data_IF_017908567600
#
_entry.id   IF_017908567600
#
_cell.length_a   1.000
_cell.length_b   1.000
_cell.length_c   1.000
_cell.angle_alpha   90.00
_cell.angle_beta   90.00
_cell.angle_gamma   90.00
#
_symmetry.space_group_name_H-M   'P 1'
#
loop_
_entity.id
_entity.type
_entity.pdbx_description
1 polymer ?
#
# COMPACT_ATOMS: atom_id res chain seq x y z
N UNK A 1 -42.19 25.46 58.11
CA UNK A 1 -43.56 26.23 57.52
C UNK A 1 -44.45 25.75 56.52
N UNK A 2 -45.26 24.81 56.76
CA UNK A 2 -45.15 24.20 55.61
C UNK A 2 -46.79 24.79 54.63
N UNK A 3 -46.14 24.97 53.85
CA UNK A 3 -47.32 26.18 52.41
C UNK A 3 -48.26 25.38 52.15
N UNK A 4 -49.46 25.40 51.85
CA UNK A 4 -50.37 24.61 51.23
C UNK A 4 -50.56 25.35 49.45
N UNK A 5 -49.71 26.23 49.29
CA UNK A 5 -49.95 27.04 48.06
C UNK A 5 -48.51 26.29 47.61
N UNK A 6 -47.51 25.76 47.98
CA UNK A 6 -46.39 25.31 47.67
C UNK A 6 -45.83 24.25 48.08
N UNK A 7 -45.78 23.05 47.83
CA UNK A 7 -44.98 21.92 48.27
C UNK A 7 -43.71 21.59 48.00
N UNK A 8 -42.10 22.09 48.81
CA UNK A 8 -41.50 22.31 48.52
C UNK A 8 -40.55 21.12 48.54
N UNK A 9 -40.93 20.25 49.14
CA UNK A 9 -40.60 18.33 48.98
C UNK A 9 -40.98 18.15 47.77
N UNK A 10 -42.15 18.18 46.96
CA UNK A 10 -42.23 17.67 46.13
C UNK A 10 -41.60 18.27 44.63
N UNK A 11 -41.31 19.96 44.78
CA UNK A 11 -40.43 20.56 43.79
C UNK A 11 -38.99 20.02 43.93
N UNK A 12 -38.57 19.70 45.27
CA UNK A 12 -37.43 19.08 45.46
C UNK A 12 -37.16 17.78 44.99
N UNK A 13 -38.20 16.81 45.31
CA UNK A 13 -38.34 15.27 44.44
C UNK A 13 -38.35 15.48 42.82
N UNK A 14 -39.00 16.33 42.40
CA UNK A 14 -39.33 17.09 40.91
C UNK A 14 -37.92 17.13 40.30
N UNK A 15 -37.29 18.19 40.66
CA UNK A 15 -36.11 18.60 40.46
C UNK A 15 -34.88 17.35 40.18
N UNK A 16 -35.21 16.47 41.68
CA UNK A 16 -33.72 15.49 41.45
C UNK A 16 -34.67 14.54 40.60
N UNK A 17 -35.78 14.04 40.10
CA UNK A 17 -35.97 13.45 38.94
C UNK A 17 -35.61 13.74 37.96
N UNK A 18 -36.19 15.34 37.68
CA UNK A 18 -35.33 15.62 36.33
C UNK A 18 -33.83 14.97 36.22
N UNK A 19 -33.00 15.65 37.51
CA UNK A 19 -31.67 15.56 36.74
C UNK A 19 -31.61 14.09 36.61
N UNK A 20 -32.27 12.98 37.19
CA UNK A 20 -31.74 11.81 37.04
C UNK A 20 -32.62 11.39 35.29
N UNK A 21 -33.73 11.44 35.30
CA UNK A 21 -34.50 11.70 33.74
C UNK A 21 -33.22 11.79 32.59
N UNK A 22 -31.97 13.28 32.96
CA UNK A 22 -31.31 13.67 31.95
C UNK A 22 -30.25 12.51 32.29
N UNK A 23 -29.67 12.53 32.66
CA UNK A 23 -28.70 11.16 33.31
C UNK A 23 -29.12 10.51 32.82
N UNK A 24 -30.16 9.55 32.87
CA UNK A 24 -30.75 8.45 32.44
C UNK A 24 -30.20 8.95 30.75
N UNK A 25 -30.97 10.02 30.00
CA UNK A 25 -30.85 10.35 28.36
C UNK A 25 -29.39 10.24 27.90
N UNK A 26 -28.98 10.45 28.88
CA UNK A 26 -27.04 10.63 28.54
C UNK A 26 -26.46 9.05 28.38
N UNK A 27 -26.88 8.66 29.39
CA UNK A 27 -26.37 7.20 29.75
C UNK A 27 -26.98 5.91 28.61
N UNK A 28 -28.35 6.45 27.82
CA UNK A 28 -28.70 5.40 27.16
C UNK A 28 -28.07 6.17 25.37
N UNK A 29 -27.78 7.29 25.68
CA UNK A 29 -27.03 7.95 24.33
C UNK A 29 -25.68 7.42 23.85
N UNK A 30 -24.83 6.71 25.30
CA UNK A 30 -23.78 6.36 25.39
C UNK A 30 -23.65 5.00 25.12
N UNK A 31 -24.45 4.53 25.69
CA UNK A 31 -25.17 2.96 25.74
C UNK A 31 -25.34 2.50 24.06
N UNK A 32 -25.92 3.59 23.11
CA UNK A 32 -26.45 3.23 22.13
C UNK A 32 -25.21 3.64 21.11
N UNK A 33 -24.78 4.80 20.96
CA UNK A 33 -23.65 4.91 20.34
C UNK A 33 -22.24 4.03 20.37
N UNK A 34 -22.04 3.69 21.48
CA UNK A 34 -20.65 2.80 22.05
C UNK A 34 -19.90 4.31 22.70
N UNK A 35 -20.22 5.85 22.01
CA UNK A 35 -19.11 6.50 22.49
C UNK A 35 -19.58 7.39 24.11
N UNK A 36 -18.69 7.56 24.59
CA UNK A 36 -18.37 8.85 25.56
C UNK A 36 -18.40 10.01 25.62
N UNK A 37 -17.62 10.54 23.88
CA UNK A 37 -17.65 11.55 23.47
C UNK A 37 -18.25 11.55 21.89
N UNK A 38 -19.46 11.89 21.65
CA UNK A 38 -19.90 11.83 20.55
C UNK A 38 -19.69 12.91 19.63
N UNK A 39 -20.11 13.99 20.46
CA UNK A 39 -19.85 15.53 19.61
C UNK A 39 -19.48 16.69 20.05
N UNK A 40 -18.98 17.23 19.81
CA UNK A 40 -17.75 18.21 20.14
C UNK A 40 -18.73 19.05 21.77
N UNK A 41 -19.90 18.86 21.95
CA UNK A 41 -20.24 19.71 23.18
C UNK A 41 -19.93 18.73 24.52
N UNK A 42 -19.86 17.24 24.58
CA UNK A 42 -19.55 16.59 25.10
C UNK A 42 -18.11 16.52 25.61
N UNK A 43 -17.23 16.89 24.97
CA UNK A 43 -15.69 17.63 25.07
C UNK A 43 -14.94 17.75 23.83
N UNK A 44 -14.98 19.07 23.82
CA UNK A 44 -14.28 19.73 22.52
C UNK A 44 -12.85 19.55 22.00
N UNK A 45 -12.23 19.31 23.11
CA UNK A 45 -10.60 18.82 23.33
C UNK A 45 -10.35 17.04 22.45
N UNK A 46 -11.10 16.19 22.85
CA UNK A 46 -11.21 15.09 22.72
C UNK A 46 -11.87 14.58 21.87
N UNK A 47 -12.69 15.31 21.19
CA UNK A 47 -13.43 14.99 20.12
C UNK A 47 -12.38 15.73 19.01
N UNK A 48 -11.85 16.94 18.82
CA UNK A 48 -11.19 17.44 18.11
C UNK A 48 -9.90 16.42 17.33
N UNK A 49 -9.30 15.74 18.75
CA UNK A 49 -7.97 15.02 18.42
C UNK A 49 -8.39 13.63 17.79
N UNK A 50 -9.52 13.34 17.97
CA UNK A 50 -10.47 11.75 17.80
C UNK A 50 -10.58 11.84 16.54
N UNK A 51 -11.54 13.13 16.04
CA UNK A 51 -11.19 13.51 14.22
C UNK A 51 -10.06 14.01 13.78
N UNK A 52 -9.76 14.37 13.87
CA UNK A 52 -8.16 14.72 13.18
C UNK A 52 -7.66 13.17 13.23
N UNK A 53 -7.35 12.49 14.62
CA UNK A 53 -6.79 10.86 13.85
C UNK A 53 -7.67 10.17 13.11
N UNK A 54 -8.75 10.25 13.43
CA UNK A 54 -9.86 9.38 12.19
C UNK A 54 -9.91 9.89 10.62
N UNK A 55 -9.37 11.46 10.57
CA UNK A 55 -9.01 11.50 9.40
C UNK A 55 -7.64 10.89 9.02
N UNK A 56 -6.64 11.25 9.70
CA UNK A 56 -5.60 10.47 9.09
C UNK A 56 -5.25 9.23 9.11
N UNK A 57 -6.55 8.17 9.93
CA UNK A 57 -6.28 7.12 9.90
C UNK A 57 -7.05 6.52 8.38
N UNK A 58 -7.78 7.63 7.62
CA UNK A 58 -8.76 7.32 6.84
C UNK A 58 -7.55 7.80 5.12
N UNK A 59 -6.78 8.35 5.69
CA UNK A 59 -5.49 8.88 4.67
C UNK A 59 -4.55 7.52 4.65
N UNK A 60 -4.08 7.43 6.00
CA UNK A 60 -3.21 5.77 5.82
C UNK A 60 -3.96 4.39 5.30
N UNK A 61 -5.14 4.62 5.18
CA UNK A 61 -5.96 3.13 4.69
C UNK A 61 -5.74 3.42 3.18
N UNK A 62 -5.61 4.34 2.92
CA UNK A 62 -5.99 5.25 1.09
C UNK A 62 -4.44 4.58 0.82
N UNK A 63 -3.24 4.91 1.62
CA UNK A 63 -1.81 4.95 1.32
C UNK A 63 -1.50 3.23 1.51
N UNK A 64 -2.42 2.41 2.30
CA UNK A 64 -2.36 1.32 2.24
C UNK A 64 -2.46 0.38 1.30
N UNK A 65 -3.38 0.91 0.43
CA UNK A 65 -4.20 0.43 -0.76
C UNK A 65 -3.99 0.74 -2.07
N UNK A 66 -2.92 2.36 -1.86
CA UNK A 66 -2.14 2.82 -3.02
C UNK A 66 -0.52 1.95 -2.59
N UNK A 67 -0.06 1.45 -1.62
CA UNK A 67 0.97 0.51 -1.49
C UNK A 67 0.49 -0.78 -1.86
N UNK A 68 -0.49 -1.52 -1.75
CA UNK A 68 -1.17 -2.85 -2.48
C UNK A 68 -0.49 -2.69 -3.80
N UNK A 69 -1.32 -1.70 -4.68
CA UNK A 69 -1.28 -1.52 -6.15
C UNK A 69 0.21 -1.21 -6.43
N UNK A 70 1.16 -0.24 -5.63
CA UNK A 70 2.56 -0.90 -6.02
C UNK A 70 3.13 -1.82 -5.79
N UNK A 71 2.48 -2.72 -5.07
CA UNK A 71 3.31 -4.16 -5.22
C UNK A 71 2.89 -4.69 -6.30
N UNK A 72 1.94 -4.77 -6.53
CA UNK A 72 1.21 -5.95 -7.69
C UNK A 72 2.37 -5.38 -8.87
N UNK A 73 2.82 -4.04 -8.81
CA UNK A 73 3.72 -3.36 -10.45
C UNK A 73 4.92 -3.65 -9.95
N UNK A 74 5.56 -3.79 -8.80
CA UNK A 74 7.00 -4.55 -8.54
C UNK A 74 6.67 -6.06 -8.80
N UNK A 75 6.08 -6.65 -8.17
CA UNK A 75 5.84 -7.80 -8.38
C UNK A 75 5.55 -8.71 -10.17
N UNK A 76 4.89 -7.99 -11.30
CA UNK A 76 4.78 -8.07 -11.98
C UNK A 76 6.11 -7.75 -12.97
N UNK A 77 6.57 -6.95 -12.80
CA UNK A 77 8.16 -6.01 -13.26
C UNK A 77 8.88 -7.11 -12.91
N UNK A 78 9.12 -7.72 -11.44
CA UNK A 78 10.20 -8.99 -11.15
C UNK A 78 9.83 -10.36 -11.96
N UNK A 79 8.28 -10.76 -11.92
CA UNK A 79 8.46 -11.74 -12.11
C UNK A 79 8.72 -12.22 -13.46
N UNK A 80 8.40 -11.05 -14.37
CA UNK A 80 9.11 -10.81 -16.07
C UNK A 80 10.24 -10.74 -16.22
N UNK A 81 11.09 -10.18 -15.18
CA UNK A 81 12.76 -10.48 -15.02
C UNK A 81 13.25 -11.80 -14.77
N UNK A 82 12.30 -12.20 -13.81
CA UNK A 82 12.90 -13.71 -13.53
C UNK A 82 12.79 -14.66 -14.71
N UNK A 83 11.63 -14.77 -15.33
CA UNK A 83 11.31 -15.47 -16.78
C UNK A 83 12.35 -15.07 -17.92
N UNK A 84 12.54 -13.46 -18.26
CA UNK A 84 13.63 -13.33 -18.48
C UNK A 84 14.99 -13.90 -18.22
N UNK A 85 15.34 -14.00 -17.10
CA UNK A 85 16.78 -14.24 -16.60
C UNK A 85 16.85 -15.87 -17.32
N UNK A 86 15.71 -16.81 -17.11
CA UNK A 86 15.95 -18.06 -17.58
C UNK A 86 15.90 -18.09 -19.11
N UNK A 87 15.61 -17.58 -19.71
CA UNK A 87 15.33 -17.54 -21.23
C UNK A 87 16.79 -16.92 -21.95
N UNK A 88 17.18 -15.85 -21.40
CA UNK A 88 18.47 -15.44 -21.39
C UNK A 88 19.62 -16.46 -21.07
N UNK A 89 19.38 -17.32 -20.15
CA UNK A 89 20.37 -18.69 -19.48
C UNK A 89 20.37 -19.77 -20.90
N UNK A 90 19.19 -19.71 -21.23
CA UNK A 90 18.70 -20.76 -22.18
C UNK A 90 19.47 -20.09 -23.23
N UNK A 91 19.61 -19.16 -24.08
CA UNK A 91 20.04 -18.76 -25.18
C UNK A 91 21.61 -18.61 -24.87
N UNK A 92 21.98 -18.46 -23.72
CA UNK A 92 23.62 -18.69 -23.33
C UNK A 92 23.87 -19.94 -23.73
N UNK A 93 23.28 -20.80 -22.83
CA UNK A 93 23.24 -22.58 -23.41
C UNK A 93 23.59 -22.97 -24.74
N UNK A 94 22.53 -22.45 -25.60
CA UNK A 94 22.29 -22.62 -27.03
C UNK A 94 23.59 -22.20 -27.53
N UNK A 95 23.79 -20.74 -27.07
CA UNK A 95 25.58 -20.38 -28.05
C UNK A 95 26.55 -20.98 -27.21
N UNK A 96 26.68 -21.76 -26.27
CA UNK A 96 27.63 -22.48 -25.75
C UNK A 96 27.70 -23.83 -26.57
N UNK A 97 26.58 -24.30 -27.23
CA UNK A 97 26.24 -25.47 -27.63
C UNK A 97 27.01 -25.45 -28.98
N UNK A 98 26.46 -24.12 -29.79
CA UNK A 98 27.06 -23.49 -31.01
C UNK A 98 28.36 -23.81 -31.41
N UNK A 99 29.20 -23.91 -30.30
CA UNK A 99 30.69 -24.09 -30.13
C UNK A 99 31.11 -25.16 -30.29
N UNK A 100 30.33 -26.47 -30.03
CA UNK A 100 30.90 -27.63 -30.73
C UNK A 100 30.84 -27.98 -32.07
N UNK A 101 31.98 -28.61 -32.39
CA UNK A 101 32.17 -29.27 -33.83
C UNK A 101 31.28 -30.28 -34.34
N UNK A 102 30.85 -30.19 -34.86
CA UNK A 102 29.69 -30.94 -35.78
C UNK A 102 28.20 -30.76 -35.43
N UNK A 103 28.32 -29.59 -35.00
CA UNK A 103 26.68 -29.17 -34.74
C UNK A 103 26.37 -28.24 -35.81
N UNK A 104 24.97 -28.58 -35.91
CA UNK A 104 24.18 -27.67 -37.07
C UNK A 104 23.79 -26.17 -36.65
N UNK A 105 24.52 -25.48 -36.65
CA UNK A 105 24.74 -24.40 -35.92
C UNK A 105 23.10 -23.18 -36.71
N UNK A 106 22.64 -23.49 -37.99
CA UNK A 106 21.56 -22.83 -38.65
C UNK A 106 20.03 -23.82 -37.50
N UNK A 107 20.01 -24.45 -36.82
CA UNK A 107 18.91 -25.22 -36.15
C UNK A 107 19.31 -24.55 -34.87
N UNK A 108 20.36 -24.50 -34.38
CA UNK A 108 20.19 -23.57 -32.81
C UNK A 108 19.66 -22.15 -33.69
N UNK A 109 20.35 -21.60 -34.45
CA UNK A 109 19.84 -20.13 -35.04
C UNK A 109 18.40 -20.04 -34.75
N UNK A 110 17.43 -21.09 -35.29
CA UNK A 110 16.09 -21.39 -35.10
C UNK A 110 15.85 -20.95 -33.97
N UNK A 111 16.06 -21.87 -32.92
CA UNK A 111 15.70 -22.16 -31.25
C UNK A 111 15.99 -20.75 -30.56
N UNK A 112 17.12 -19.74 -31.10
CA UNK A 112 17.69 -18.67 -30.72
C UNK A 112 16.61 -17.77 -31.17
N UNK A 113 16.07 -18.06 -32.36
CA UNK A 113 14.97 -16.71 -32.52
C UNK A 113 13.37 -16.67 -31.89
N UNK A 114 13.55 -18.26 -31.70
CA UNK A 114 11.56 -18.55 -30.94
C UNK A 114 12.47 -18.29 -29.25
N UNK A 115 13.06 -18.42 -28.94
CA UNK A 115 13.97 -18.19 -27.48
C UNK A 115 13.87 -15.96 -27.31
N UNK A 116 14.28 -15.37 -28.55
CA UNK A 116 14.27 -13.78 -28.57
C UNK A 116 12.84 -13.14 -28.67
N UNK A 117 11.95 -13.84 -29.43
CA UNK A 117 10.34 -13.66 -29.90
C UNK A 117 10.04 -13.82 -28.44
N UNK A 118 10.29 -14.75 -27.59
CA UNK A 118 9.79 -15.18 -26.20
C UNK A 118 9.82 -13.74 -25.25
N UNK A 119 11.24 -13.97 -25.76
CA UNK A 119 11.93 -12.50 -24.49
C UNK A 119 11.06 -10.71 -24.61
N UNK A 120 10.97 -10.86 -25.86
CA UNK A 120 9.66 -9.76 -26.89
C UNK A 120 8.56 -9.83 -25.71
N UNK A 121 8.15 -10.66 -26.21
CA UNK A 121 6.86 -11.34 -25.26
C UNK A 121 6.70 -11.12 -23.62
N UNK A 122 7.54 -11.40 -23.60
CA UNK A 122 7.77 -11.21 -21.98
C UNK A 122 7.82 -10.06 -21.48
N UNK A 123 8.47 -9.46 -22.19
CA UNK A 123 8.63 -7.94 -21.98
C UNK A 123 7.65 -7.06 -22.01
N UNK A 124 6.76 -7.03 -23.16
CA UNK A 124 5.50 -6.61 -23.70
C UNK A 124 4.37 -6.91 -23.08
N UNK A 125 4.89 -8.64 -22.33
CA UNK A 125 3.49 -8.83 -21.02
C UNK A 125 3.63 -8.34 -20.14
N UNK A 126 4.69 -7.86 -19.44
CA UNK A 126 5.07 -7.42 -17.70
C UNK A 126 4.15 -6.13 -17.68
N UNK A 127 2.60 -5.60 -17.88
CA UNK A 127 2.50 -4.57 -17.91
C UNK A 127 1.24 -4.86 -16.81
N UNK A 128 1.18 -3.72 -16.00
CA UNK A 128 0.24 -3.34 -15.03
C UNK A 128 -0.68 -2.30 -15.40
N UNK A 129 -2.16 -2.24 -15.48
CA UNK A 129 -2.71 -0.85 -15.39
C UNK A 129 -2.65 0.03 -16.30
N UNK A 130 -2.18 -0.47 -17.36
CA UNK A 130 -1.10 0.28 -18.67
C UNK A 130 0.59 0.51 -18.58
N UNK A 131 0.57 0.19 -17.21
CA UNK A 131 2.38 0.84 -17.07
C UNK A 131 3.08 -0.90 -17.40
N UNK A 132 4.05 -0.54 -17.60
CA UNK A 132 5.08 -1.52 -18.20
C UNK A 132 6.57 -1.07 -17.86
N UNK A 133 7.23 -1.83 -16.58
CA UNK A 133 8.46 -0.94 -16.26
C UNK A 133 9.29 -2.09 -17.19
N UNK A 134 9.21 -2.85 -17.77
CA UNK A 134 10.26 -3.54 -18.91
C UNK A 134 10.51 -3.46 -19.95
N UNK A 135 9.03 -2.85 -20.78
CA UNK A 135 8.86 -2.28 -22.26
C UNK A 135 8.58 -0.86 -22.24
N UNK A 136 9.58 -0.16 -22.94
CA UNK A 136 9.25 1.53 -22.78
C UNK A 136 8.76 1.61 -24.55
N UNK A 137 8.33 1.98 -24.74
CA UNK A 137 7.38 2.85 -25.97
C UNK A 137 7.10 4.41 -25.42
N UNK A 138 7.77 4.89 -25.15
CA UNK A 138 7.75 6.58 -24.68
C UNK A 138 9.36 7.04 -25.70
N UNK A 139 9.08 8.30 -26.36
CA UNK A 139 9.99 9.01 -26.80
C UNK A 139 10.99 9.65 -25.72
N UNK A 140 10.83 10.02 -24.81
CA UNK A 140 11.14 9.94 -23.51
C UNK A 140 11.30 8.47 -23.10
N UNK A 141 12.72 8.15 -22.67
CA UNK A 141 13.57 7.01 -21.83
C UNK A 141 12.66 7.10 -20.43
N UNK A 142 12.96 5.91 -19.43
CA UNK A 142 12.03 5.13 -18.81
C UNK A 142 12.64 6.49 -17.61
N UNK A 143 11.50 6.80 -16.94
CA UNK A 143 11.92 7.51 -15.99
C UNK A 143 11.51 6.93 -14.41
N UNK A 144 12.07 7.66 -13.22
CA UNK A 144 11.53 7.03 -12.11
C UNK A 144 10.63 7.11 -11.46
N UNK A 145 10.29 5.80 -11.16
CA UNK A 145 8.98 5.48 -10.73
C UNK A 145 8.43 5.62 -9.60
N UNK A 146 7.47 6.55 -8.70
CA UNK A 146 6.80 6.71 -7.30
C UNK A 146 5.46 6.04 -7.04
N UNK A 147 6.07 5.47 -5.89
CA UNK A 147 4.89 4.65 -5.45
C UNK A 147 4.41 5.13 -3.90
N UNK A 148 3.51 5.73 -3.55
CA UNK A 148 3.04 6.34 -2.26
C UNK A 148 3.59 5.47 -1.12
N UNK A 149 3.86 6.09 -0.34
CA UNK A 149 4.44 4.43 0.74
C UNK A 149 4.18 5.62 2.07
N UNK A 150 3.92 6.54 2.50
CA UNK A 150 4.10 7.00 3.79
C UNK A 150 2.65 8.10 3.82
N UNK A 151 1.94 8.27 5.03
CA UNK A 151 1.31 9.97 4.80
C UNK A 151 1.89 10.40 6.19
N UNK A 152 1.86 11.45 6.58
CA UNK A 152 3.00 12.18 7.53
C UNK A 152 1.90 13.64 7.65
N UNK A 153 1.95 13.81 9.10
CA UNK A 153 1.12 15.01 9.50
C UNK A 153 2.56 15.80 10.38
N UNK A 154 2.96 17.13 10.18
CA UNK A 154 3.77 17.92 10.60
C UNK A 154 3.19 18.49 11.62
N UNK A 155 3.93 18.98 13.10
CA UNK A 155 3.32 19.42 14.49
C UNK A 155 2.39 20.80 13.97
N UNK A 156 2.48 21.16 13.09
CA UNK A 156 2.13 22.50 12.00
C UNK A 156 1.24 22.33 11.76
N UNK A 157 0.17 21.25 11.41
CA UNK A 157 -0.82 20.54 10.74
C UNK A 157 -0.64 20.63 9.43
N UNK A 158 0.37 20.74 8.91
CA UNK A 158 0.77 20.92 7.53
C UNK A 158 0.94 19.07 7.06
N UNK A 159 0.47 18.58 6.10
CA UNK A 159 0.37 16.84 5.37
C UNK A 159 1.42 16.52 4.39
N UNK A 160 1.89 15.79 4.25
CA UNK A 160 3.15 15.50 2.98
C UNK A 160 2.57 14.14 2.59
N UNK A 161 2.84 13.51 2.09
CA UNK A 161 3.30 12.12 1.37
C UNK A 161 4.56 11.55 1.17
N UNK A 162 5.23 10.78 1.41
CA UNK A 162 6.35 10.24 1.44
C UNK A 162 6.09 9.11 0.58
N UNK A 163 7.28 9.02 -0.89
CA UNK A 163 7.02 8.28 -1.78
C UNK A 163 8.50 7.27 -1.74
N UNK A 164 8.36 6.41 -2.40
CA UNK A 164 9.22 5.24 -2.62
C UNK A 164 9.51 5.22 -4.39
N UNK A 165 11.30 5.94 -4.57
CA UNK A 165 10.96 5.98 -5.65
C UNK A 165 12.26 5.11 -6.62
N UNK A 166 12.00 4.47 -7.29
CA UNK A 166 12.51 3.66 -8.10
C UNK A 166 13.01 3.46 -9.57
N UNK A 167 14.06 3.80 -9.70
CA UNK A 167 14.95 4.33 -11.25
C UNK A 167 14.08 3.24 -12.43
N UNK A 168 13.36 3.14 -13.29
CA UNK A 168 13.01 2.34 -13.88
C UNK A 168 14.10 2.22 -15.08
N UNK A 169 14.41 3.15 -15.58
CA UNK A 169 15.63 3.09 -16.79
C UNK A 169 16.60 2.07 -16.70
N UNK A 170 16.90 1.46 -15.30
CA UNK A 170 17.43 0.07 -15.08
C UNK A 170 17.12 -0.71 -15.39
N UNK A 171 15.67 -1.44 -15.49
CA UNK A 171 14.77 -2.57 -15.78
C UNK A 171 14.31 -2.94 -17.36
N UNK A 172 14.41 -1.78 -17.61
CA UNK A 172 14.07 -1.40 -19.15
C UNK A 172 14.52 -2.46 -20.08
N UNK A 173 13.90 -3.46 -20.47
CA UNK A 173 14.61 -4.59 -21.56
C UNK A 173 14.47 -4.40 -22.92
N UNK A 174 13.55 -3.31 -23.40
CA UNK A 174 13.27 -3.30 -24.63
C UNK A 174 12.85 -1.58 -24.41
N UNK A 175 13.44 -0.81 -25.21
CA UNK A 175 12.92 0.72 -25.59
C UNK A 175 12.92 0.55 -27.08
N UNK A 176 11.61 0.86 -27.25
CA UNK A 176 11.39 1.12 -28.92
C UNK A 176 11.92 2.03 -29.47
N UNK A 177 12.35 3.15 -29.13
CA UNK A 177 12.78 4.74 -29.84
C UNK A 177 14.48 4.86 -29.21
N UNK A 178 14.52 4.41 -28.52
CA UNK A 178 16.61 4.02 -28.62
C UNK A 178 16.96 2.70 -27.99
N UNK A 179 17.75 2.19 -28.94
CA UNK A 179 18.47 0.61 -28.49
C UNK A 179 19.18 0.85 -27.63
N UNK A 180 20.45 2.05 -27.08
CA UNK A 180 21.03 2.40 -25.93
C UNK A 180 20.30 2.28 -25.15
N UNK A 181 18.79 2.27 -24.84
CA UNK A 181 18.50 2.14 -23.43
C UNK A 181 18.16 1.06 -22.87
N UNK A 182 17.58 -0.07 -23.63
CA UNK A 182 17.05 -1.26 -23.18
C UNK A 182 18.50 -1.99 -22.74
N UNK A 183 17.93 -2.98 -21.89
CA UNK A 183 19.25 -3.78 -21.62
C UNK A 183 19.81 -5.02 -22.61
N UNK A 184 18.52 -5.84 -23.49
CA UNK A 184 18.35 -6.86 -24.52
C UNK A 184 18.61 -5.82 -26.21
N UNK A 185 18.68 -4.42 -25.54
CA UNK A 185 18.62 -3.61 -27.24
C UNK A 185 19.99 -2.89 -27.76
N UNK A 186 20.40 -2.54 -26.57
CA UNK A 186 22.27 -2.36 -26.45
C UNK A 186 22.67 -2.70 -26.35
N UNK A 187 23.45 -2.04 -27.32
CA UNK A 187 24.81 -2.43 -28.09
C UNK A 187 26.05 -2.85 -26.83
N UNK A 188 26.60 -4.30 -26.25
CA UNK A 188 27.76 -4.32 -25.66
C UNK A 188 28.64 -4.64 -26.00
N UNK A 189 29.74 -3.55 -25.71
CA UNK A 189 31.38 -3.96 -26.02
C UNK A 189 31.63 -5.07 -25.33
N UNK A 190 32.15 -6.03 -25.77
CA UNK A 190 33.12 -6.82 -25.54
C UNK A 190 34.54 -7.05 -25.95
N UNK A 191 35.72 -7.46 -25.32
CA UNK A 191 37.15 -7.89 -26.31
C UNK A 191 36.84 -9.16 -26.75
N UNK A 192 37.35 -9.03 -27.99
CA UNK A 192 37.24 -10.20 -29.27
C UNK A 192 38.61 -9.94 -29.91
N UNK A 193 39.49 -11.42 -29.74
CA UNK A 193 39.29 -12.20 -29.36
C UNK A 193 39.45 -12.12 -27.67
N UNK A 194 38.86 -12.92 -26.69
CA UNK A 194 38.98 -12.78 -25.40
C UNK A 194 40.16 -12.52 -24.50
N UNK A 195 40.25 -11.69 -24.14
CA UNK A 195 41.90 -11.19 -23.57
C UNK A 195 42.61 -9.58 -24.70
N UNK A 196 42.13 -10.05 -26.01
CA UNK A 196 42.59 -8.89 -26.99
C UNK A 196 42.00 -7.51 -26.41
N UNK A 197 42.93 -6.42 -27.10
CA UNK A 197 42.53 -4.75 -26.97
C UNK A 197 41.21 -5.09 -28.23
N UNK A 198 41.11 -5.46 -29.15
CA UNK A 198 40.11 -5.72 -29.96
C UNK A 198 38.61 -5.76 -29.62
N UNK A 199 37.37 -4.94 -29.75
CA UNK A 199 36.69 -5.10 -29.31
C UNK A 199 35.43 -5.17 -30.26
N UNK A 200 34.38 -5.97 -30.20
CA UNK A 200 32.95 -6.09 -30.95
C UNK A 200 32.04 -5.49 -30.14
N UNK A 201 31.23 -5.51 -31.15
CA UNK A 201 29.82 -4.95 -30.21
C UNK A 201 28.81 -5.72 -30.47
N UNK A 202 27.99 -6.58 -29.48
CA UNK A 202 26.73 -7.48 -30.15
C UNK A 202 25.34 -7.08 -29.12
N UNK A 203 24.26 -7.31 -29.91
CA UNK A 203 23.23 -7.03 -29.19
C UNK A 203 21.66 -8.43 -29.30
N UNK A 204 21.20 -8.37 -28.27
CA UNK A 204 20.14 -9.37 -28.57
C UNK A 204 19.37 -9.26 -29.31
N UNK A 205 18.14 -8.50 -29.17
CA UNK A 205 17.10 -7.74 -30.02
C UNK A 205 17.22 -6.35 -30.90
N UNK A 206 16.82 -6.95 -31.87
CA UNK A 206 16.74 -5.47 -33.02
C UNK A 206 15.10 -4.94 -32.74
N UNK A 207 15.23 -3.63 -32.68
CA UNK A 207 13.79 -2.72 -32.70
C UNK A 207 13.73 -1.96 -34.14
N UNK A 208 12.64 -2.48 -34.60
CA UNK A 208 12.80 -1.10 -35.82
C UNK A 208 12.64 0.16 -35.93
N UNK A 209 13.72 0.27 -36.53
CA UNK A 209 13.67 1.89 -36.36
C UNK A 209 14.82 2.97 -35.84
N UNK A 210 15.62 1.59 -34.76
CA UNK A 210 16.50 2.52 -33.54
C UNK A 210 17.53 1.17 -33.23
N UNK A 211 17.61 0.33 -34.39
CA UNK A 211 18.93 -0.64 -34.19
C UNK A 211 20.16 -0.15 -33.84
N UNK A 212 21.05 -1.06 -32.87
CA UNK A 212 22.22 -1.01 -32.40
C UNK A 212 23.02 -0.85 -33.36
N UNK A 213 24.70 0.10 -33.32
CA UNK A 213 25.41 0.23 -34.54
C UNK A 213 26.38 -1.20 -34.35
N UNK A 214 26.31 -2.51 -33.31
CA UNK A 214 26.45 -3.10 -33.01
C UNK A 214 26.39 -4.49 -34.38
N UNK A 215 26.61 -5.92 -33.64
CA UNK A 215 26.33 -6.92 -34.63
C UNK A 215 25.03 -7.42 -33.53
N UNK A 216 23.85 -7.93 -34.55
CA UNK A 216 22.73 -8.62 -33.66
C UNK A 216 23.19 -10.24 -33.15
N UNK A 217 23.16 -11.00 -32.26
CA UNK A 217 23.59 -12.13 -31.92
C UNK A 217 22.68 -13.16 -32.79
N UNK A 218 23.10 -13.50 -34.02
CA UNK A 218 22.74 -14.39 -34.91
C UNK A 218 23.87 -15.59 -35.26
N UNK A 219 23.50 -17.01 -35.54
CA UNK A 219 24.60 -17.85 -35.39
C UNK A 219 24.02 -18.52 -36.73
N UNK A 220 25.14 -18.49 -37.72
CA UNK A 220 25.30 -19.40 -39.09
C UNK A 220 26.57 -19.81 -39.35
N UNK A 221 26.28 -20.81 -40.06
CA UNK A 221 27.49 -21.58 -40.48
C UNK A 221 29.33 -21.09 -40.63
N UNK A 222 29.32 -19.81 -40.87
CA UNK A 222 30.16 -18.75 -41.20
C UNK A 222 30.89 -18.49 -40.10
N UNK A 223 29.54 -18.63 -38.40
CA UNK A 223 30.21 -18.12 -37.50
C UNK A 223 31.78 -18.80 -36.75
N UNK A 224 32.59 -17.95 -36.32
CA UNK A 224 33.51 -18.61 -36.04
C UNK A 224 33.66 -18.83 -34.27
N UNK A 225 34.52 -19.50 -33.73
CA UNK A 225 34.25 -20.19 -31.84
C UNK A 225 34.45 -18.46 -31.08
N UNK A 226 35.65 -17.80 -31.88
CA UNK A 226 35.94 -16.13 -31.62
C UNK A 226 34.74 -15.72 -31.54
N UNK A 227 34.07 -15.26 -32.64
CA UNK A 227 32.79 -14.54 -32.51
C UNK A 227 31.87 -15.55 -31.42
N UNK A 228 31.77 -16.34 -31.40
CA UNK A 228 30.63 -17.25 -30.23
C UNK A 228 30.91 -16.67 -29.00
N UNK A 229 32.58 -16.91 -28.88
CA UNK A 229 32.91 -16.52 -27.60
C UNK A 229 32.58 -14.73 -27.35
N UNK A 230 32.71 -13.58 -28.16
CA UNK A 230 31.86 -12.69 -28.04
C UNK A 230 30.78 -12.37 -27.27
N UNK A 231 29.65 -13.10 -28.30
CA UNK A 231 28.75 -12.91 -28.17
C UNK A 231 28.30 -13.78 -26.77
N UNK A 232 28.47 -14.94 -26.35
CA UNK A 232 28.65 -15.59 -24.59
C UNK A 232 29.15 -14.32 -23.91
N UNK A 233 30.17 -13.58 -24.20
CA UNK A 233 30.17 -12.56 -22.93
C UNK A 233 29.64 -11.55 -23.13
N UNK A 234 28.73 -10.98 -24.71
CA UNK A 234 27.37 -10.21 -24.73
C UNK A 234 26.37 -11.29 -23.13
N UNK A 235 25.91 -11.77 -23.78
CA UNK A 235 25.27 -12.50 -23.16
C UNK A 235 25.18 -12.38 -21.73
N UNK A 236 26.28 -13.06 -21.26
CA UNK A 236 26.66 -12.71 -19.77
C UNK A 236 26.31 -11.42 -19.35
N UNK A 237 26.88 -10.07 -19.23
CA UNK A 237 26.74 -9.03 -19.26
C UNK A 237 25.65 -8.26 -19.47
N UNK A 238 24.63 -9.03 -19.87
CA UNK A 238 22.92 -9.06 -19.71
C UNK A 238 22.52 -9.70 -19.24
N UNK A 239 22.98 -10.86 -18.85
CA UNK A 239 22.70 -11.76 -17.72
C UNK A 239 22.50 -10.82 -16.47
N UNK A 240 23.90 -10.53 -16.16
CA UNK A 240 24.40 -9.61 -14.94
C UNK A 240 23.57 -8.64 -14.57
N UNK A 241 23.03 -8.12 -15.33
CA UNK A 241 22.18 -6.79 -15.51
C UNK A 241 20.94 -6.84 -15.00
N UNK A 242 20.41 -8.08 -15.92
CA UNK A 242 19.31 -8.53 -15.60
C UNK A 242 18.97 -8.93 -13.92
N UNK A 243 20.20 -9.65 -13.65
CA UNK A 243 19.97 -9.98 -12.20
C UNK A 243 20.43 -9.16 -11.18
N UNK A 244 20.77 -8.22 -11.86
CA UNK A 244 20.85 -6.64 -10.36
C UNK A 244 19.94 -6.09 -10.37
N UNK A 245 18.78 -6.02 -11.67
CA UNK A 245 17.70 -5.11 -11.60
C UNK A 245 16.62 -5.57 -11.18
N UNK A 246 16.83 -6.95 -11.49
CA UNK A 246 16.03 -8.17 -10.44
C UNK A 246 15.86 -8.14 -8.92
N UNK A 247 17.14 -7.98 -8.56
CA UNK A 247 17.73 -7.88 -6.85
C UNK A 247 17.01 -6.29 -6.80
N UNK A 248 17.80 -5.07 -7.21
CA UNK A 248 16.55 -3.93 -7.40
C UNK A 248 15.33 -3.98 -6.71
N UNK A 249 14.72 -4.40 -7.62
CA UNK A 249 13.22 -4.86 -7.75
C UNK A 249 12.78 -5.54 -6.52
N UNK A 250 13.66 -6.87 -6.23
CA UNK A 250 13.23 -7.53 -5.10
C UNK A 250 13.82 -7.01 -3.61
N UNK A 251 14.69 -6.02 -3.38
CA UNK A 251 15.04 -5.26 -2.51
C UNK A 251 13.68 -4.30 -2.15
N UNK A 252 13.06 -3.62 -3.25
CA UNK A 252 11.78 -2.67 -3.17
C UNK A 252 10.85 -3.25 -2.74
N UNK A 253 10.62 -4.64 -3.55
CA UNK A 253 9.38 -5.28 -2.80
C UNK A 253 8.89 -5.62 -1.63
N UNK A 254 10.53 -6.26 -0.89
CA UNK A 254 10.76 -6.35 0.44
C UNK A 254 10.39 -5.00 1.45
N UNK A 255 11.10 -4.08 0.59
CA UNK A 255 10.74 -2.78 1.34
C UNK A 255 9.19 -2.16 1.32
N UNK A 256 8.41 -2.34 0.40
CA UNK A 256 7.04 -2.33 0.07
C UNK A 256 6.28 -2.72 1.40
N UNK A 257 6.38 -4.42 1.21
CA UNK A 257 5.92 -4.83 2.42
C UNK A 257 6.04 -4.75 3.76
N UNK A 258 7.50 -4.14 4.38
CA UNK A 258 7.59 -4.10 5.69
C UNK A 258 6.54 -2.24 5.42
N UNK A 259 6.72 -2.11 4.73
CA UNK A 259 6.12 -0.29 4.87
C UNK A 259 4.59 -0.71 5.14
N UNK A 260 3.79 -1.43 4.30
CA UNK A 260 2.31 -2.15 4.41
C UNK A 260 2.00 -2.67 5.74
N UNK A 261 3.34 -3.60 6.49
CA UNK A 261 2.83 -3.72 8.01
C UNK A 261 3.08 -2.80 8.63
N UNK A 262 3.92 -1.63 8.29
CA UNK A 262 4.04 -0.88 9.55
C UNK A 262 2.70 0.51 9.28
N UNK A 263 2.13 0.55 8.17
CA UNK A 263 1.15 1.12 8.37
C UNK A 263 -0.05 0.74 8.54
N UNK A 264 -0.01 -1.02 8.10
CA UNK A 264 -1.06 -1.36 8.91
C UNK A 264 -0.98 -1.18 10.75
N UNK A 265 -0.36 -1.59 10.86
CA UNK A 265 0.29 -1.60 12.51
C UNK A 265 -0.02 0.21 13.20
N UNK A 266 0.21 1.10 12.37
CA UNK A 266 -0.11 2.51 12.82
C UNK A 266 -1.63 2.95 12.46
N UNK A 267 -2.38 2.05 12.04
CA UNK A 267 -3.71 2.06 11.58
C UNK A 267 -4.72 1.69 12.98
N UNK A 268 -3.79 0.51 13.34
CA UNK A 268 -4.27 -0.04 15.14
C UNK A 268 -3.99 0.63 15.87
N UNK A 269 -2.73 1.27 15.82
CA UNK A 269 -2.25 2.25 17.12
C UNK A 269 -3.32 3.21 17.43
N UNK A 270 -3.66 3.94 16.26
CA UNK A 270 -4.07 5.23 15.71
C UNK A 270 -5.97 4.92 16.51
N UNK A 271 -5.94 3.61 15.61
CA UNK A 271 -7.87 3.32 16.07
C UNK A 271 -7.61 2.67 17.39
N UNK A 272 -6.89 2.60 18.30
CA UNK A 272 -6.85 1.91 19.49
C UNK A 272 -6.54 3.34 20.64
N UNK A 273 -5.91 3.99 20.03
CA UNK A 273 -5.90 5.53 20.58
C UNK A 273 -7.17 6.59 20.94
N UNK A 274 -7.67 6.33 19.73
CA UNK A 274 -9.09 6.78 19.17
C UNK A 274 -10.18 6.46 20.32
N UNK A 275 -10.06 5.00 20.49
CA UNK A 275 -10.84 4.30 21.14
C UNK A 275 -10.54 4.63 23.13
N UNK A 276 -9.56 4.74 23.04
CA UNK A 276 -9.36 4.96 24.44
C UNK A 276 -10.18 7.04 24.98
N UNK A 277 -10.26 7.18 23.91
CA UNK A 277 -10.03 9.01 23.69
C UNK A 277 -11.98 9.15 23.77
N UNK A 278 -12.51 8.34 22.81
CA UNK A 278 -14.00 8.16 22.65
C UNK A 278 -15.22 7.26 22.98
N UNK A 279 -14.68 6.24 23.20
CA UNK A 279 -15.52 4.97 23.38
C UNK A 279 -15.80 4.83 24.91
N UNK A 280 -17.32 4.31 24.91
CA UNK A 280 -17.61 4.27 26.34
C UNK A 280 -17.41 3.41 27.19
N UNK A 281 -17.16 2.62 27.92
CA UNK A 281 -16.87 1.39 29.36
C UNK A 281 -18.76 1.07 28.82
N UNK A 282 -18.73 -0.17 28.34
CA UNK A 282 -19.83 -0.57 27.96
C UNK A 282 -20.79 -0.95 29.20
N UNK A 283 -19.48 -1.52 30.08
CA UNK A 283 -19.87 -2.81 31.50
C UNK A 283 -19.96 -1.09 32.53
N UNK A 284 -19.52 -0.27 32.58
CA UNK A 284 -20.03 0.72 33.48
C UNK A 284 -21.11 1.48 33.25
N UNK A 285 -21.36 1.83 31.73
CA UNK A 285 -22.69 2.42 31.10
C UNK A 285 -24.12 1.64 31.52
N UNK A 286 -23.90 0.39 31.59
CA UNK A 286 -25.05 -0.52 31.48
C UNK A 286 -25.04 -0.70 32.96
N UNK A 287 -24.01 -0.73 33.62
CA UNK A 287 -24.41 -0.82 35.48
C UNK A 287 -25.01 0.77 36.32
N UNK A 288 -24.64 1.61 35.37
CA UNK A 288 -24.89 2.96 35.30
C UNK A 288 -26.39 3.87 35.00
N UNK A 289 -26.58 2.77 33.69
CA UNK A 289 -28.01 2.81 32.95
C UNK A 289 -28.95 2.30 34.49
N UNK A 290 -28.97 0.66 34.83
CA UNK A 290 -29.64 0.16 36.19
C UNK A 290 -29.85 0.97 37.28
N UNK A 291 -28.57 1.45 37.45
CA UNK A 291 -28.34 2.47 38.97
C UNK A 291 -29.53 3.55 38.99
N UNK A 292 -29.24 4.45 37.72
CA UNK A 292 -30.42 5.43 37.23
C UNK A 292 -31.62 5.07 37.17
N UNK A 293 -32.33 4.40 36.84
CA UNK A 293 -33.39 3.12 36.15
C UNK A 293 -34.12 3.00 37.75
N UNK A 294 -33.35 2.49 38.64
CA UNK A 294 -33.29 2.24 40.36
C UNK A 294 -33.65 3.16 40.83
N UNK A 295 -33.06 4.40 40.48
CA UNK A 295 -32.92 5.48 41.34
C UNK A 295 -34.10 6.44 40.68
N UNK A 296 -34.87 6.12 39.39
CA UNK A 296 -36.05 6.98 38.42
C UNK A 296 -37.22 6.34 39.52
N UNK A 297 -37.10 4.94 39.78
CA UNK A 297 -38.53 4.53 40.47
C UNK A 297 -38.53 4.91 41.73
N UNK A 298 -37.26 4.78 42.52
CA UNK A 298 -37.48 5.43 43.81
C UNK A 298 -37.44 7.26 44.00
N UNK A 299 -37.28 7.79 42.94
CA UNK A 299 -37.80 9.34 42.82
C UNK A 299 -39.46 9.39 42.59
N UNK A 300 -39.72 8.60 42.24
CA UNK A 300 -40.97 8.52 41.51
C UNK A 300 -41.73 8.09 42.91
N UNK A 301 -41.78 7.00 43.84
CA UNK A 301 -41.71 6.82 45.13
C UNK A 301 -41.96 7.91 46.24
N UNK A 302 -40.89 8.80 46.38
CA UNK A 302 -40.42 9.90 46.95
C UNK A 302 -41.24 11.21 46.20
N UNK A 303 -41.95 11.54 45.33
CA UNK A 303 -42.83 12.25 44.66
C UNK A 303 -43.96 12.21 45.75
N UNK A 304 -44.11 10.66 45.19
CA UNK A 304 -45.83 10.34 45.93
C UNK A 304 -45.86 10.46 47.72
N UNK A 305 -45.02 10.15 47.93
CA UNK A 305 -44.88 10.30 49.57
C UNK A 305 -44.89 12.10 49.65
N UNK A 306 -44.25 12.89 49.21
CA UNK A 306 -44.53 14.45 49.49
C UNK A 306 -45.62 14.75 48.83
N UNK A 307 -46.53 14.05 48.08
CA UNK A 307 -47.62 14.80 47.45
C UNK A 307 -48.80 14.21 48.56
N UNK A 308 -48.55 12.76 49.11
CA UNK A 308 -49.35 12.12 50.22
C UNK A 308 -49.43 12.76 51.29
N UNK A 309 -48.08 13.81 51.62
CA UNK A 309 -48.47 14.56 53.11
C UNK A 309 -49.17 15.84 52.93
N UNK A 310 -49.00 16.21 51.80
CA UNK A 310 -50.02 17.87 51.68
C UNK A 310 -51.48 17.41 51.57
N UNK A 311 -51.78 15.97 50.92
CA UNK A 311 -53.14 15.74 50.98
C UNK A 311 -53.66 15.33 52.43
N UNK A 312 -52.80 14.75 53.08
CA UNK A 312 -53.15 14.33 54.96
C UNK A 312 -53.46 15.93 55.63
N UNK A 313 -52.40 17.00 54.76
CA UNK A 313 -53.08 18.18 55.29
C UNK A 313 -54.27 18.79 54.85
N UNK A 314 -54.23 18.77 53.71
CA UNK A 314 -55.91 19.39 53.43
C UNK A 314 -57.00 18.66 54.23
N UNK A 315 -56.92 16.76 54.32
CA UNK A 315 -58.09 16.55 54.59
C UNK A 315 -57.70 16.58 56.49
N UNK A 316 -56.84 17.75 57.29
CA UNK A 316 -57.38 18.08 58.26
C UNK A 316 -57.79 19.20 58.65
N UNK A 317 -57.62 19.82 57.29
CA UNK A 317 -58.65 21.33 57.35
C UNK A 317 -59.87 21.17 56.72
N UNK A 318 -60.48 19.99 56.30
CA UNK A 318 -62.18 19.64 55.86
C UNK A 318 -62.57 19.18 56.58
N UNK A 319 -62.31 19.11 57.80
CA UNK A 319 -63.31 18.51 59.12
C UNK A 319 -64.07 19.63 59.79
#
# INVERSE_FOLDING_TARGET
MTSILTNTGAMAALQTLRKINDSMETVQNRVSSGYRVETAADNAAYWSIATTMRSDNGALSTVQDALGLGAAKTDIAYTGLESAIDVVTQIKQKITAASEPGVDKTKIDKELRELKNQLASIAESASFSGENWLYNTATAGATTKQIVASFNRSPNGAVSLTTLDYDASQSVMIDTHSAGRGILTKDWVVNQPFGSTATASYFLLSVPGTAGTGTQITIDNSTTNETLGGMLQAVENMLQQLTDSASTLGAITSRIKMQDEFVATLINVIEKGVGRLVDADMNEESTRLKALQTQQQLGIQALQIANTNAENILTLFRQ
#
